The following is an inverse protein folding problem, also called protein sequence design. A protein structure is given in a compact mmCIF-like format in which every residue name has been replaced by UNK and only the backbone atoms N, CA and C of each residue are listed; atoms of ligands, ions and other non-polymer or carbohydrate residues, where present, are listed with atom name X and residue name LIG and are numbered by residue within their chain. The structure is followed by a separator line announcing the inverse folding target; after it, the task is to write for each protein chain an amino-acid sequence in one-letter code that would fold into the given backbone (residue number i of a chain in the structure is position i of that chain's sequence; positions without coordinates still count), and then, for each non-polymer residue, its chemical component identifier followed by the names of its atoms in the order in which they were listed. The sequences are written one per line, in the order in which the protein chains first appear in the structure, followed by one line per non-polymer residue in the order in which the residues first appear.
data_IF_115325849520
#
_entry.id   IF_115325849520
#
_cell.length_a   1.000
_cell.length_b   1.000
_cell.length_c   1.000
_cell.angle_alpha   90.00
_cell.angle_beta   90.00
_cell.angle_gamma   90.00
#
_symmetry.space_group_name_H-M   'P 1'
#
loop_
_entity.id
_entity.type
_entity.pdbx_description
1 polymer ?
#
# COMPACT_ATOMS: atom_id res chain seq x y z
N UNK A 1 -2.25 15.79 2.82
CA UNK A 1 -0.84 15.83 3.74
C UNK A 1 0.46 16.58 2.68
N UNK A 2 1.07 17.49 3.60
CA UNK A 2 2.69 17.91 4.14
C UNK A 2 3.03 17.64 2.91
N UNK A 3 4.14 17.93 2.08
CA UNK A 3 5.06 17.45 1.28
C UNK A 3 6.29 17.57 2.07
N UNK A 4 6.94 16.02 1.97
CA UNK A 4 8.36 15.48 3.09
C UNK A 4 9.63 15.65 2.21
N UNK A 5 9.73 16.15 0.81
CA UNK A 5 10.83 16.03 0.16
C UNK A 5 12.26 16.37 0.91
N UNK A 6 11.80 17.35 1.13
CA UNK A 6 12.74 18.80 1.94
C UNK A 6 12.95 18.38 3.40
N UNK A 7 12.12 17.82 4.27
CA UNK A 7 12.71 17.30 5.49
C UNK A 7 12.76 16.06 5.75
N UNK A 8 13.02 15.10 4.69
CA UNK A 8 13.10 13.67 5.07
C UNK A 8 14.06 13.32 3.91
N UNK A 9 15.26 12.56 4.24
CA UNK A 9 16.16 11.66 3.00
C UNK A 9 15.44 10.73 2.82
N UNK A 10 15.95 10.08 1.86
CA UNK A 10 15.86 9.37 0.78
C UNK A 10 15.75 7.93 1.84
N UNK A 11 16.52 7.73 2.61
CA UNK A 11 16.88 6.77 3.49
C UNK A 11 15.99 6.34 4.97
N UNK A 12 15.51 8.13 5.45
CA UNK A 12 14.20 7.89 6.08
C UNK A 12 12.58 7.81 5.56
N UNK A 13 12.74 8.27 4.63
CA UNK A 13 11.38 7.95 3.73
C UNK A 13 11.44 6.30 3.50
N UNK A 14 12.56 5.69 2.86
CA UNK A 14 12.56 4.07 2.80
C UNK A 14 12.39 3.23 4.21
N UNK A 15 13.20 3.92 4.87
CA UNK A 15 12.36 3.51 6.12
C UNK A 15 11.01 2.86 6.90
N UNK A 16 10.73 4.53 7.02
CA UNK A 16 9.25 4.81 7.12
C UNK A 16 8.43 3.88 6.48
N UNK A 17 8.56 3.72 4.79
CA UNK A 17 7.83 2.83 3.87
C UNK A 17 7.99 1.68 4.17
N UNK A 18 9.32 1.57 4.62
CA UNK A 18 9.29 0.02 4.74
C UNK A 18 8.39 -0.51 6.05
N UNK A 19 8.98 0.25 6.88
CA UNK A 19 7.64 -0.06 8.22
C UNK A 19 5.98 -0.28 7.81
N UNK A 20 5.45 0.62 7.47
CA UNK A 20 4.34 0.57 6.98
C UNK A 20 3.78 -0.25 5.79
N UNK A 21 4.72 -1.33 4.94
CA UNK A 21 4.93 -2.33 4.30
C UNK A 21 4.90 -3.55 5.02
N UNK A 22 5.49 -3.82 6.20
CA UNK A 22 5.76 -4.91 7.11
C UNK A 22 4.99 -5.04 8.24
N UNK A 23 4.50 -3.76 8.58
CA UNK A 23 3.39 -4.10 10.02
C UNK A 23 2.33 -3.75 9.35
N UNK A 24 1.56 -4.06 10.79
CA UNK A 24 0.07 -4.13 10.82
C UNK A 24 -0.63 -5.28 9.40
N UNK A 25 -0.09 -6.14 9.98
CA UNK A 25 -0.14 -7.68 9.04
C UNK A 25 0.42 -7.59 7.40
N UNK A 26 0.93 -6.52 7.36
CA UNK A 26 1.35 -6.01 5.99
C UNK A 26 2.67 -7.19 5.65
N UNK A 27 2.73 -8.13 4.24
CA UNK A 27 4.30 -8.60 3.83
C UNK A 27 4.68 -8.10 2.32
N UNK A 28 4.79 -7.08 2.49
CA UNK A 28 5.43 -6.27 1.41
C UNK A 28 7.23 -6.11 1.16
N UNK A 29 7.45 -6.09 0.14
CA UNK A 29 9.29 -6.14 0.06
C UNK A 29 9.47 -4.98 0.69
N UNK A 30 11.17 -4.54 1.44
CA UNK A 30 10.91 -3.43 1.92
C UNK A 30 11.63 -2.23 0.04
N UNK A 31 11.32 -1.02 0.92
CA UNK A 31 11.74 0.15 -0.29
C UNK A 31 13.43 0.71 0.32
N UNK A 32 14.21 0.77 -1.15
CA UNK A 32 15.27 0.98 -0.91
C UNK A 32 15.60 2.38 -0.54
N UNK A 33 16.78 3.35 -0.34
CA UNK A 33 16.79 4.58 -0.70
C UNK A 33 16.90 4.70 -2.64
N UNK A 34 17.63 4.02 -2.88
CA UNK A 34 18.25 4.37 -4.57
C UNK A 34 16.69 4.22 -5.26
N UNK A 35 15.72 3.57 -5.16
CA UNK A 35 14.44 3.33 -5.27
C UNK A 35 13.72 5.14 -4.88
N UNK A 36 13.29 5.46 -3.77
CA UNK A 36 13.15 6.80 -3.92
C UNK A 36 14.08 7.90 -5.05
N UNK A 37 15.25 7.91 -4.82
CA UNK A 37 16.39 8.36 -5.37
C UNK A 37 16.04 8.24 -6.51
N UNK A 38 15.86 7.30 -7.28
CA UNK A 38 14.99 7.29 -8.71
C UNK A 38 13.48 7.70 -8.95
N UNK A 39 13.08 7.62 -7.67
CA UNK A 39 11.32 8.06 -8.25
C UNK A 39 11.58 10.13 -7.92
N UNK A 40 12.21 10.11 -7.13
CA UNK A 40 12.51 11.84 -7.27
C UNK A 40 12.86 12.45 -8.47
N UNK A 41 14.08 11.64 -9.35
CA UNK A 41 14.56 11.93 -10.69
C UNK A 41 13.57 12.57 -11.60
N UNK A 42 12.45 11.03 -11.38
CA UNK A 42 11.34 11.32 -12.62
C UNK A 42 10.36 11.89 -12.04
N UNK A 43 10.27 12.14 -10.61
CA UNK A 43 9.30 13.38 -10.32
C UNK A 43 10.00 14.93 -10.23
N UNK A 44 10.95 15.28 -10.44
CA UNK A 44 11.43 16.00 -10.71
C UNK A 44 10.84 17.55 -11.35
N UNK A 45 10.07 17.24 -12.40
CA UNK A 45 9.42 18.01 -13.35
C UNK A 45 7.92 17.90 -13.69
N UNK A 46 7.54 17.67 -12.33
CA UNK A 46 6.26 17.52 -11.84
C UNK A 46 5.83 18.00 -10.08
N UNK A 47 6.50 18.91 -9.38
CA UNK A 47 6.31 19.51 -8.31
C UNK A 47 4.90 19.65 -7.78
N UNK A 48 4.25 19.78 -8.57
CA UNK A 48 2.54 19.80 -8.13
C UNK A 48 2.39 18.84 -7.85
N UNK A 49 0.69 18.80 -7.32
CA UNK A 49 0.01 17.69 -6.75
C UNK A 49 -0.59 16.98 -8.63
N UNK A 50 -0.86 15.47 -8.09
CA UNK A 50 -1.29 15.13 -9.69
C UNK A 50 -3.12 15.93 -9.71
N UNK A 51 -3.48 15.97 -10.44
CA UNK A 51 -4.71 16.43 -10.74
C UNK A 51 -5.80 15.22 -11.23
N UNK A 52 -7.53 15.07 -11.54
CA UNK A 52 -8.02 14.32 -12.15
C UNK A 52 -7.15 14.09 -13.71
N UNK A 53 -7.03 15.40 -14.31
CA UNK A 53 -6.71 14.78 -15.70
C UNK A 53 -5.33 13.84 -15.68
N UNK A 54 -4.70 14.28 -14.65
CA UNK A 54 -3.53 13.50 -14.83
C UNK A 54 -3.60 11.85 -14.56
N UNK A 55 -3.97 11.89 -13.56
CA UNK A 55 -4.73 10.55 -13.25
C UNK A 55 -5.39 9.75 -14.22
N UNK A 56 -6.65 9.94 -14.93
CA UNK A 56 -7.17 9.59 -16.12
C UNK A 56 -6.22 9.46 -17.53
N UNK A 57 -5.17 10.40 -17.47
CA UNK A 57 -4.02 10.16 -18.70
C UNK A 57 -2.61 9.33 -18.32
N UNK A 58 -2.73 8.98 -17.22
CA UNK A 58 -1.88 7.51 -16.97
C UNK A 58 -2.47 6.33 -17.34
N UNK A 59 -0.88 6.12 -18.22
CA UNK A 59 -0.75 4.63 -18.99
C UNK A 59 -1.76 3.16 -18.21
N UNK A 60 -2.21 2.87 -18.19
CA UNK A 60 -2.95 1.66 -18.25
C UNK A 60 -1.86 0.19 -18.13
N UNK A 61 -0.73 -0.12 -16.97
CA UNK A 61 0.21 -0.71 -17.11
C UNK A 61 0.18 -1.54 -15.59
N UNK A 62 1.10 -2.87 -15.66
CA UNK A 62 0.88 -3.73 -14.85
C UNK A 62 2.60 -3.12 -14.19
N UNK A 63 1.90 -2.55 -12.91
CA UNK A 63 3.53 -2.23 -12.38
C UNK A 63 3.63 -2.99 -11.23
N UNK A 64 5.11 -3.77 -11.20
CA UNK A 64 5.35 -4.88 -10.19
C UNK A 64 5.55 -4.44 -9.16
N UNK A 65 5.35 -4.91 -7.79
CA UNK A 65 5.29 -4.64 -6.55
C UNK A 65 3.63 -4.24 -6.28
N UNK A 66 3.06 -3.91 -6.99
CA UNK A 66 1.25 -3.13 -6.71
C UNK A 66 1.08 -4.98 -6.70
N UNK A 67 -0.26 -4.80 -5.65
CA UNK A 67 -1.18 -6.34 -5.76
C UNK A 67 -2.00 -6.52 -6.93
N UNK A 68 -1.67 -7.95 -7.17
CA UNK A 68 -2.19 -8.44 -8.34
C UNK A 68 -4.00 -7.73 -8.95
N UNK A 69 -3.70 -6.69 -10.22
CA UNK A 69 -5.04 -6.16 -10.08
C UNK A 69 -5.76 -7.16 -10.66
N UNK A 70 -6.00 -7.61 -9.59
CA UNK A 70 -7.01 -9.23 -9.99
C UNK A 70 -7.81 -9.28 -8.77
N UNK A 71 -8.32 -8.42 -8.16
CA UNK A 71 -9.65 -8.40 -6.95
C UNK A 71 -10.42 -8.05 -8.09
N UNK A 72 -11.47 -8.71 -8.10
CA UNK A 72 -12.71 -8.30 -8.65
C UNK A 72 -13.50 -7.19 -7.69
N UNK A 73 -13.31 -5.76 -8.76
CA UNK A 73 -14.27 -4.92 -7.30
C UNK A 73 -15.32 -5.13 -6.74
N UNK A 74 -15.61 -5.82 -5.60
CA UNK A 74 -16.16 -5.73 -4.39
C UNK A 74 -17.51 -4.80 -4.74
N UNK A 75 -18.73 -4.86 -5.61
CA UNK A 75 -19.02 -3.83 -4.87
C UNK A 75 -20.11 -3.20 -3.90
N UNK A 76 -19.61 -1.92 -3.25
CA UNK A 76 -19.72 -1.82 -2.27
C UNK A 76 -20.82 -1.87 -2.44
N UNK A 77 -21.34 -2.55 -1.02
CA UNK A 77 -22.64 -2.95 -0.44
C UNK A 77 -23.02 -3.98 0.29
N UNK A 78 -22.49 -5.28 0.07
CA UNK A 78 -22.68 -6.22 0.86
C UNK A 78 -22.03 -6.67 2.34
N UNK A 79 -22.52 -6.16 3.16
CA UNK A 79 -22.32 -6.29 4.75
C UNK A 79 -21.86 -8.03 5.01
N UNK A 80 -20.75 -8.33 5.10
CA UNK A 80 -20.49 -9.99 5.87
C UNK A 80 -21.21 -9.90 6.98
N UNK A 81 -22.21 -10.39 7.18
CA UNK A 81 -22.85 -10.48 8.92
C UNK A 81 -21.42 -11.18 9.77
N UNK A 82 -21.45 -10.93 11.19
CA UNK A 82 -20.68 -11.60 11.86
C UNK A 82 -20.74 -12.77 12.35
N UNK A 83 -19.86 -13.82 11.80
CA UNK A 83 -19.85 -14.99 11.80
C UNK A 83 -19.22 -15.34 14.00
N UNK A 84 -19.97 -15.43 15.08
CA UNK A 84 -20.02 -16.20 16.21
C UNK A 84 -18.36 -16.53 16.77
N UNK A 85 -18.32 -16.26 17.47
CA UNK A 85 -16.62 -16.62 17.89
C UNK A 85 -16.86 -18.33 18.48
N UNK A 86 -15.52 -18.90 18.31
CA UNK A 86 -15.31 -20.13 18.87
C UNK A 86 -15.37 -20.94 20.19
N UNK A 87 -16.43 -21.63 20.65
CA UNK A 87 -16.87 -22.42 21.86
C UNK A 87 -15.80 -23.43 21.85
N UNK A 88 -15.13 -23.34 23.36
CA UNK A 88 -14.14 -24.20 23.72
C UNK A 88 -14.79 -25.52 24.56
N UNK A 89 -14.64 -26.66 24.41
CA UNK A 89 -14.56 -27.88 25.08
C UNK A 89 -15.52 -28.84 24.86
N UNK A 90 -15.33 -30.03 24.16
CA UNK A 90 -16.06 -31.30 24.55
C UNK A 90 -15.35 -32.18 24.79
N UNK A 91 -14.61 -32.70 26.11
CA UNK A 91 -14.32 -33.51 26.29
C UNK A 91 -14.60 -35.31 26.09
N UNK A 92 -14.17 -35.82 26.45
CA UNK A 92 -15.15 -37.53 26.08
C UNK A 92 -15.03 -38.28 27.20
N UNK A 93 -16.04 -38.69 27.35
CA UNK A 93 -16.48 -39.21 28.68
C UNK A 93 -17.05 -41.09 28.69
N UNK A 94 -16.84 -41.55 29.21
CA UNK A 94 -15.75 -43.14 29.41
C UNK A 94 -16.77 -44.03 28.42
#
# INVERSE_FOLDING_TARGET
MQPWDKTLTDKQIGDVMTFERSEWGNSASPVTPEQIAALRKELANHPESYTEHDILAAPEQDIPGGAPGGGAVSKPGEAAKPGAPPKPGEAPKP
#
